data_IF_636402617748
#
_entry.id   IF_636402617748
#
_cell.length_a   1.000
_cell.length_b   1.000
_cell.length_c   1.000
_cell.angle_alpha   90.00
_cell.angle_beta   90.00
_cell.angle_gamma   90.00
#
_symmetry.space_group_name_H-M   'P 1'
#
loop_
_entity.id
_entity.type
_entity.pdbx_description
1 polymer ?
#
# COMPACT_ATOMS: atom_id res chain seq x y z
N UNK A 1 18.97 -8.49 -8.50
CA UNK A 1 18.64 -8.42 -6.87
C UNK A 1 18.20 -7.45 -7.14
N UNK A 2 16.93 -7.11 -6.54
CA UNK A 2 15.90 -5.54 -6.37
C UNK A 2 16.51 -5.12 -4.91
N UNK A 3 17.00 -3.85 -5.46
CA UNK A 3 17.39 -2.91 -4.67
C UNK A 3 16.22 -2.17 -3.99
N UNK A 4 15.22 -2.54 -3.12
CA UNK A 4 13.96 -2.13 -2.85
C UNK A 4 13.77 -1.58 -1.40
N UNK A 5 13.88 -0.16 -1.48
CA UNK A 5 13.61 0.46 -0.08
C UNK A 5 12.22 0.74 0.06
N UNK A 6 12.42 0.69 1.63
CA UNK A 6 10.79 1.29 2.30
C UNK A 6 10.85 2.59 2.99
N UNK A 7 10.31 3.77 2.63
CA UNK A 7 10.34 4.83 3.32
C UNK A 7 8.41 5.38 3.81
N UNK A 8 8.60 6.20 4.40
CA UNK A 8 6.88 7.18 4.58
C UNK A 8 7.09 7.91 4.00
N UNK A 9 5.82 8.20 3.11
CA UNK A 9 5.31 8.74 2.30
C UNK A 9 4.96 9.99 2.59
N UNK A 10 5.62 10.78 1.07
CA UNK A 10 5.31 12.24 1.83
C UNK A 10 4.55 13.22 0.65
N UNK A 11 4.29 14.50 0.77
CA UNK A 11 3.50 15.46 -0.12
C UNK A 11 3.81 14.52 -1.83
N UNK A 12 5.10 14.68 -2.27
CA UNK A 12 5.65 14.55 -3.35
C UNK A 12 4.56 13.36 -3.89
N UNK A 13 4.65 12.00 -2.90
CA UNK A 13 3.72 11.17 -3.81
C UNK A 13 2.39 10.77 -4.02
N UNK A 14 1.45 12.19 -3.72
CA UNK A 14 0.14 12.60 -4.21
C UNK A 14 -0.12 11.70 -5.09
N UNK A 15 0.59 12.22 -6.37
CA UNK A 15 0.17 12.27 -7.65
C UNK A 15 0.27 11.00 -8.11
N UNK A 16 1.23 10.53 -7.84
CA UNK A 16 1.53 8.97 -8.23
C UNK A 16 0.25 8.01 -7.51
N UNK A 17 0.10 7.78 -6.62
CA UNK A 17 -0.80 7.52 -5.43
C UNK A 17 -2.23 7.74 -5.73
N UNK A 18 -2.26 8.71 -6.36
CA UNK A 18 -3.36 9.15 -7.06
C UNK A 18 -3.55 8.31 -8.51
N UNK A 19 -3.09 8.33 -9.16
CA UNK A 19 -3.22 7.48 -10.62
C UNK A 19 -3.17 6.15 -10.29
N UNK A 20 -2.57 5.37 -9.85
CA UNK A 20 -2.54 4.36 -9.32
C UNK A 20 -4.23 3.34 -8.21
N UNK A 21 -4.73 5.11 -7.61
CA UNK A 21 -6.27 4.73 -6.76
C UNK A 21 -7.23 4.31 -8.25
N UNK A 22 -6.99 5.30 -9.14
CA UNK A 22 -7.84 5.58 -10.26
C UNK A 22 -7.56 4.43 -11.52
N UNK A 23 -6.41 3.52 -11.25
CA UNK A 23 -6.08 2.14 -12.30
C UNK A 23 -7.41 1.88 -12.16
N UNK A 24 -7.62 1.09 -13.60
CA UNK A 24 -9.30 0.40 -13.77
C UNK A 24 -9.33 -0.84 -13.06
N UNK A 25 -7.72 -1.43 -13.25
CA UNK A 25 -7.77 -3.00 -12.24
C UNK A 25 -8.06 -2.76 -11.30
N UNK A 26 -7.48 -1.75 -10.59
CA UNK A 26 -7.11 -1.14 -8.90
C UNK A 26 -8.81 -1.06 -8.59
N UNK A 27 -9.92 -0.45 -9.69
CA UNK A 27 -11.20 0.42 -8.98
C UNK A 27 -12.12 -1.00 -8.79
N UNK A 28 -11.93 -1.74 -10.00
CA UNK A 28 -12.88 -2.86 -10.23
C UNK A 28 -12.26 -4.03 -8.98
N UNK A 29 -11.12 -3.92 -8.30
CA UNK A 29 -10.63 -4.74 -7.00
C UNK A 29 -10.80 -4.01 -5.73
N UNK A 30 -11.66 -2.85 -6.09
CA UNK A 30 -12.04 -2.45 -4.92
C UNK A 30 -13.46 -2.33 -4.14
N UNK A 31 -13.78 -2.28 -2.64
CA UNK A 31 -14.82 -1.73 -2.61
C UNK A 31 -16.06 -0.98 -3.88
N UNK A 32 -15.08 -0.25 -4.25
CA UNK A 32 -15.94 1.18 -4.69
C UNK A 32 -15.04 1.10 -6.05
N UNK A 33 -15.66 1.08 -7.11
CA UNK A 33 -15.24 1.32 -8.47
C UNK A 33 -15.37 2.59 -9.27
N UNK A 34 -15.79 3.68 -8.45
CA UNK A 34 -15.80 5.22 -8.75
C UNK A 34 -14.45 5.50 -8.89
N UNK A 35 -14.13 6.39 -9.96
CA UNK A 35 -13.30 7.16 -9.57
C UNK A 35 -13.19 8.02 -8.97
N UNK A 36 -11.78 8.29 -8.54
CA UNK A 36 -11.45 8.90 -7.01
C UNK A 36 -11.36 10.24 -7.61
N UNK A 37 -12.09 11.61 -6.73
CA UNK A 37 -11.56 12.91 -7.64
C UNK A 37 -10.37 13.50 -6.98
N UNK A 38 -9.60 14.39 -7.44
CA UNK A 38 -8.20 15.25 -7.47
C UNK A 38 -8.45 15.97 -6.36
N UNK A 39 -9.23 16.02 -5.57
CA UNK A 39 -9.87 17.31 -4.38
C UNK A 39 -9.92 16.17 -3.43
N UNK A 40 -11.06 15.11 -3.29
CA UNK A 40 -11.05 14.46 -2.37
C UNK A 40 -10.03 13.55 -1.92
N UNK A 41 -8.97 12.90 -3.35
CA UNK A 41 -7.72 12.47 -2.85
C UNK A 41 -6.58 13.62 -1.94
N UNK A 42 -6.89 14.62 -2.34
CA UNK A 42 -6.03 15.42 -1.88
C UNK A 42 -5.85 15.59 -0.41
N UNK A 43 -7.47 15.80 -0.20
CA UNK A 43 -7.97 16.06 1.60
C UNK A 43 -7.93 14.02 2.07
N UNK A 44 -8.02 13.28 1.66
CA UNK A 44 -7.68 11.82 2.10
C UNK A 44 -6.41 12.15 2.55
N UNK A 45 -5.36 12.27 1.31
CA UNK A 45 -4.20 12.10 1.35
C UNK A 45 -3.19 13.04 2.74
N UNK A 46 -3.61 14.28 2.89
CA UNK A 46 -3.20 15.35 3.86
C UNK A 46 -3.79 14.64 5.54
N UNK A 47 -5.11 14.10 5.15
CA UNK A 47 -5.32 13.64 6.82
C UNK A 47 -4.67 12.54 6.77
N UNK A 48 -4.25 11.62 5.84
CA UNK A 48 -3.31 9.91 6.55
C UNK A 48 -2.19 10.50 6.79
N UNK A 49 -2.09 11.49 6.07
CA UNK A 49 -0.45 11.61 6.40
C UNK A 49 -0.41 12.40 7.77
N UNK A 50 -1.15 12.70 8.29
CA UNK A 50 -1.14 13.24 9.65
C UNK A 50 -1.76 12.58 10.67
N UNK A 51 -2.23 11.49 10.66
CA UNK A 51 -2.87 10.83 11.23
C UNK A 51 -1.73 9.80 11.71
N UNK A 52 -2.33 9.58 13.28
CA UNK A 52 -1.56 9.16 14.22
C UNK A 52 -1.77 6.99 14.36
N UNK A 53 -3.05 6.95 13.28
CA UNK A 53 -3.17 5.61 13.36
C UNK A 53 -3.33 4.94 11.97
N UNK A 54 -2.82 5.67 10.82
CA UNK A 54 -2.69 5.59 9.83
C UNK A 54 -1.06 5.73 8.79
N UNK A 55 -0.45 4.50 8.37
CA UNK A 55 1.16 4.63 7.62
C UNK A 55 0.59 4.33 6.56
N UNK A 56 1.23 5.07 5.68
CA UNK A 56 1.45 5.07 4.52
C UNK A 56 2.66 4.91 3.83
N UNK A 57 3.42 3.90 2.79
CA UNK A 57 4.62 3.65 3.19
C UNK A 57 5.31 2.96 1.51
N UNK A 58 6.54 4.02 1.00
CA UNK A 58 6.46 3.75 -0.45
C UNK A 58 7.82 2.81 -0.77
N UNK A 59 7.37 2.48 -1.57
CA UNK A 59 8.44 1.01 -1.99
C UNK A 59 9.06 1.85 -2.87
N UNK A 60 10.52 1.89 -2.65
CA UNK A 60 11.34 2.17 -4.14
C UNK A 60 12.11 1.33 -4.59
N UNK A 61 12.25 1.41 -5.81
CA UNK A 61 13.53 0.50 -6.51
C UNK A 61 14.53 1.22 -7.39
N UNK A 62 15.77 1.22 -6.62
CA UNK A 62 17.04 2.25 -6.81
C UNK A 62 16.87 3.53 -6.82
N UNK A 63 15.98 4.08 -5.36
CA UNK A 63 15.52 5.43 -5.54
C UNK A 63 14.86 5.68 -6.13
N UNK A 64 14.85 5.61 -7.34
CA UNK A 64 14.31 6.51 -8.73
C UNK A 64 12.55 5.74 -8.87
N UNK A 65 12.69 4.50 -8.78
CA UNK A 65 11.04 4.12 -9.35
C UNK A 65 10.20 3.63 -8.20
N UNK A 66 8.80 4.59 -8.05
CA UNK A 66 7.72 4.24 -6.86
C UNK A 66 7.54 2.71 -7.60
N UNK A 67 7.57 1.63 -6.55
CA UNK A 67 6.65 0.40 -7.09
C UNK A 67 5.33 -0.12 -6.64
N UNK A 68 5.16 0.93 -5.26
CA UNK A 68 3.68 0.58 -4.71
C UNK A 68 3.63 1.30 -3.31
N UNK A 69 2.37 1.73 -2.98
CA UNK A 69 1.95 2.43 -1.51
C UNK A 69 1.37 1.26 -0.87
N UNK A 70 1.96 1.19 0.34
CA UNK A 70 1.24 -0.15 1.59
C UNK A 70 0.81 1.26 2.61
N UNK A 71 -0.63 0.52 2.92
CA UNK A 71 -1.13 1.12 4.03
C UNK A 71 -1.99 0.37 5.11
N UNK A 72 -1.17 0.96 6.24
CA UNK A 72 -1.21 0.51 7.38
C UNK A 72 -2.32 1.46 7.75
N UNK A 73 -3.40 0.47 8.94
CA UNK A 73 -4.45 1.34 9.02
C UNK A 73 -4.72 0.55 10.56
N UNK A 74 -4.10 0.98 11.80
CA UNK A 74 -3.95 0.60 13.12
C UNK A 74 -5.39 1.16 13.58
N UNK A 75 -5.21 -0.61 14.48
CA UNK A 75 -6.50 -0.38 15.71
C UNK A 75 -6.32 -0.41 17.28
N UNK A 76 -7.04 -0.79 18.01
CA UNK A 76 -6.96 -1.71 19.22
C UNK A 76 -6.97 -3.24 18.60
N UNK A 77 -7.67 -3.49 17.82
CA UNK A 77 -7.33 -5.16 17.32
C UNK A 77 -5.91 -5.66 16.49
N UNK A 78 -5.32 -4.74 16.18
CA UNK A 78 -3.94 -4.76 15.06
C UNK A 78 -4.11 -3.64 14.12
N UNK A 79 -3.55 -4.16 13.10
CA UNK A 79 -3.70 -3.42 11.47
C UNK A 79 -3.87 -3.74 10.80
N UNK A 80 -4.85 -3.12 10.08
CA UNK A 80 -5.19 -3.92 8.43
C UNK A 80 -4.35 -3.02 7.68
N UNK A 81 -3.37 -4.17 6.48
CA UNK A 81 -2.54 -3.98 5.53
C UNK A 81 -3.48 -3.79 4.61
N UNK A 82 -2.95 -3.24 3.53
CA UNK A 82 -3.45 -3.31 2.04
C UNK A 82 -2.28 -2.32 1.05
N UNK A 83 -2.37 -3.05 -0.08
CA UNK A 83 -1.11 -2.45 -1.17
C UNK A 83 -1.94 -2.18 -2.43
N UNK A 84 -1.72 -1.07 -2.99
CA UNK A 84 -1.31 -0.89 -4.34
C UNK A 84 -0.57 -0.49 -5.06
N UNK A 85 -0.29 -1.48 -5.78
CA UNK A 85 0.97 -1.59 -6.91
C UNK A 85 0.94 -0.57 -7.91
N UNK A 86 2.08 -0.18 -8.09
CA UNK A 86 2.53 0.54 -9.54
C UNK A 86 1.91 0.17 -10.72
N UNK A 87 1.12 0.23 -11.86
CA UNK A 87 0.68 -0.47 -12.62
C UNK A 87 1.36 -1.29 -13.49
N UNK A 88 2.56 -0.34 -13.83
CA UNK A 88 3.40 -0.97 -14.57
C UNK A 88 4.43 -1.96 -14.28
N UNK A 89 4.62 -1.97 -13.15
CA UNK A 89 5.15 -2.87 -12.18
C UNK A 89 4.58 -4.55 -12.32
N UNK A 90 3.50 -4.32 -12.19
CA UNK A 90 2.59 -5.52 -12.63
C UNK A 90 3.25 -6.92 -13.03
N UNK A 91 2.92 -8.19 -12.30
CA UNK A 91 3.21 -9.42 -12.54
C UNK A 91 4.83 -9.68 -12.82
N UNK A 92 5.85 -8.60 -11.81
CA UNK A 92 7.10 -8.93 -11.79
C UNK A 92 7.78 -10.11 -9.99
N UNK A 93 6.14 -10.10 -9.33
CA UNK A 93 6.35 -10.32 -8.05
C UNK A 93 6.91 -9.12 -7.12
N UNK A 94 7.03 -8.20 -7.42
CA UNK A 94 7.37 -7.17 -6.66
C UNK A 94 6.29 -6.67 -5.41
N UNK A 95 4.98 -6.81 -5.75
CA UNK A 95 3.89 -6.77 -4.51
C UNK A 95 4.32 -7.66 -2.77
N UNK A 96 5.00 -9.10 -3.72
CA UNK A 96 5.18 -9.45 -2.55
C UNK A 96 6.60 -9.50 -1.64
N UNK A 97 7.44 -9.03 -2.56
CA UNK A 97 8.61 -8.80 -2.04
C UNK A 97 8.20 -6.91 -1.06
N UNK A 98 7.53 -5.72 -1.47
CA UNK A 98 7.00 -4.60 -1.03
C UNK A 98 6.36 -4.98 -0.09
N UNK A 99 5.33 -5.86 0.62
CA UNK A 99 4.66 -5.78 1.17
C UNK A 99 5.64 -6.58 2.75
N UNK A 100 6.66 -7.60 2.28
CA UNK A 100 7.35 -8.21 2.87
C UNK A 100 8.24 -7.44 3.83
N UNK A 101 8.66 -6.30 3.00
CA UNK A 101 9.74 -5.17 3.74
C UNK A 101 9.07 -4.13 4.42
N UNK A 102 7.91 -4.11 3.74
CA UNK A 102 7.07 -3.03 4.52
C UNK A 102 6.57 -3.86 6.22
N UNK A 103 6.10 -5.00 6.25
CA UNK A 103 5.80 -5.13 7.33
C UNK A 103 6.65 -5.60 8.22
N UNK A 104 8.12 -5.68 7.82
CA UNK A 104 9.21 -5.58 8.44
C UNK A 104 9.50 -4.43 9.13
N UNK A 105 9.71 -3.20 8.19
CA UNK A 105 9.79 -1.81 8.61
C UNK A 105 8.32 -1.35 9.34
N UNK A 106 7.27 -1.97 9.22
CA UNK A 106 6.11 -1.49 9.96
C UNK A 106 6.42 -2.02 11.40
N UNK A 107 6.74 -3.21 11.57
CA UNK A 107 7.14 -4.04 13.03
C UNK A 107 8.25 -3.74 13.61
N UNK A 108 9.39 -3.08 12.92
CA UNK A 108 10.32 -2.59 13.85
C UNK A 108 9.94 -0.90 14.07
N UNK A 109 8.85 -0.56 13.53
CA UNK A 109 8.49 1.09 14.25
C UNK A 109 7.06 0.87 15.11
N UNK A 110 6.19 -0.21 15.12
CA UNK A 110 5.44 -0.17 16.13
C UNK A 110 5.45 -1.77 16.85
N UNK A 111 6.49 -2.25 17.49
CA UNK A 111 6.40 -3.16 18.07
C UNK A 111 5.61 -3.70 18.85
N UNK A 112 4.96 -2.78 19.47
CA UNK A 112 3.39 -3.19 20.27
C UNK A 112 1.88 -3.63 19.32
N UNK A 113 2.39 -3.61 18.28
CA UNK A 113 0.97 -4.25 17.17
C UNK A 113 1.53 -5.77 16.54
N UNK A 114 0.89 -7.01 17.47
CA UNK A 114 0.24 -8.35 17.24
C UNK A 114 -0.07 -8.72 16.46
N UNK A 115 -0.94 -8.38 15.79
CA UNK A 115 -1.82 -8.85 14.19
C UNK A 115 -1.92 -7.94 13.50
N UNK A 116 -1.80 -8.52 12.15
CA UNK A 116 -1.57 -7.99 10.80
C UNK A 116 -2.76 -8.49 9.89
N UNK A 117 -3.60 -7.99 9.71
CA UNK A 117 -5.01 -8.58 8.68
C UNK A 117 -5.03 -7.81 7.64
N UNK A 118 -5.32 -8.76 6.39
CA UNK A 118 -5.45 -8.21 5.05
C UNK A 118 -6.58 -8.42 4.61
N UNK A 119 -7.49 -7.47 3.87
CA UNK A 119 -8.44 -7.06 3.62
C UNK A 119 -8.28 -7.46 1.85
N UNK A 120 -8.84 -8.37 1.40
CA UNK A 120 -8.64 -8.81 0.10
C UNK A 120 -10.11 -9.29 -0.62
N UNK A 121 -10.38 -8.34 -1.36
CA UNK A 121 -11.00 -8.86 -2.57
C UNK A 121 -11.15 -10.09 -3.07
N UNK A 122 -12.15 -11.72 -3.02
CA UNK A 122 -12.61 -12.24 -3.58
C UNK A 122 -12.19 -12.33 -5.39
N UNK A 123 -12.46 -11.95 -5.91
CA UNK A 123 -12.08 -11.07 -7.39
C UNK A 123 -10.61 -10.78 -7.73
N UNK A 124 -9.91 -10.75 -6.55
CA UNK A 124 -8.43 -9.70 -6.66
C UNK A 124 -7.52 -11.39 -6.88
N UNK A 125 -7.46 -11.95 -7.36
CA UNK A 125 -6.69 -13.20 -7.17
C UNK A 125 -5.29 -12.82 -6.92
N UNK A 126 -4.47 -12.28 -7.47
CA UNK A 126 -3.35 -12.08 -7.05
C UNK A 126 -2.94 -11.14 -5.86
N UNK A 127 -3.75 -10.27 -5.21
CA UNK A 127 -3.24 -9.56 -4.22
C UNK A 127 -3.74 -11.20 -2.95
N UNK A 128 -4.62 -12.10 -3.29
CA UNK A 128 -4.56 -12.87 -2.55
C UNK A 128 -4.04 -14.06 -2.32
N UNK A 129 -3.07 -14.29 -3.41
CA UNK A 129 -1.93 -15.23 -3.85
C UNK A 129 -0.96 -14.29 -2.97
N UNK A 130 -0.58 -13.21 -2.96
CA UNK A 130 0.27 -12.35 -2.66
C UNK A 130 0.72 -12.23 -0.62
N UNK A 131 -0.90 -12.35 -0.38
CA UNK A 131 -0.70 -12.54 1.05
C UNK A 131 -0.89 -13.60 1.84
N UNK A 132 -1.10 -14.39 0.81
CA UNK A 132 -1.05 -15.82 1.47
C UNK A 132 0.35 -16.60 1.30
N UNK A 133 1.12 -16.14 0.54
CA UNK A 133 2.44 -16.16 0.13
C UNK A 133 3.23 -15.62 1.14
N UNK A 134 3.19 -14.52 2.13
CA UNK A 134 3.46 -13.86 3.62
C UNK A 134 3.56 -14.71 4.59
N UNK A 135 2.45 -15.55 4.89
CA UNK A 135 2.20 -16.14 5.74
C UNK A 135 1.01 -15.42 7.11
#
# INVERSE_FOLDING_TARGET
MTNLLIRLATDSDSKNIFEWRNDLLVRRMSHTTKIVEWEQHINWFANSLNSENRILLICEQNFVNKIAVVRFDISESGALVSINLNPIKRGKNLAKVSLIKSIEFFSNKYPSTKKLFAEVNEENIASKKTFLGVG
#
